data_IF_755057397118
#
_entry.id   IF_755057397118
#
_cell.length_a   1.000
_cell.length_b   1.000
_cell.length_c   1.000
_cell.angle_alpha   90.00
_cell.angle_beta   90.00
_cell.angle_gamma   90.00
#
_symmetry.space_group_name_H-M   'P 1'
#
loop_
_entity.id
_entity.type
_entity.pdbx_description
1 polymer ?
#
# COMPACT_ATOMS: atom_id res chain seq x y z
N UNK A 1 -21.45 -2.67 -13.78
CA UNK A 1 -21.79 -1.72 -12.69
C UNK A 1 -21.56 -2.54 -11.43
N UNK A 2 -22.46 -4.08 -11.57
CA UNK A 2 -22.64 -4.81 -10.62
C UNK A 2 -21.34 -5.36 -10.28
N UNK A 3 -20.26 -5.47 -10.53
CA UNK A 3 -19.01 -6.52 -10.28
C UNK A 3 -18.24 -5.96 -9.31
N UNK A 4 -18.42 -4.58 -8.79
CA UNK A 4 -17.71 -3.44 -8.05
C UNK A 4 -17.93 -4.15 -6.89
N UNK A 5 -19.09 -3.47 -6.70
CA UNK A 5 -20.09 -4.36 -5.47
C UNK A 5 -20.03 -5.02 -5.13
N UNK A 6 -20.14 -6.43 -6.17
CA UNK A 6 -20.11 -7.77 -5.33
C UNK A 6 -19.22 -7.93 -5.03
N UNK A 7 -17.72 -7.64 -6.17
CA UNK A 7 -16.48 -7.73 -5.59
C UNK A 7 -15.98 -7.46 -3.94
N UNK A 8 -16.47 -5.73 -3.57
CA UNK A 8 -16.62 -5.30 -2.72
C UNK A 8 -17.27 -5.92 -1.44
N UNK A 9 -18.49 -6.45 -1.61
CA UNK A 9 -19.26 -6.91 -0.48
C UNK A 9 -18.66 -8.34 -0.40
N UNK A 10 -18.26 -9.10 -1.58
CA UNK A 10 -17.36 -10.36 -1.28
C UNK A 10 -15.95 -10.24 -0.03
N UNK A 11 -15.11 -8.95 -0.47
CA UNK A 11 -14.61 -8.96 0.17
C UNK A 11 -14.60 -8.24 1.81
N UNK A 12 -15.65 -7.64 2.03
CA UNK A 12 -16.27 -7.38 3.08
C UNK A 12 -16.86 -8.30 4.15
N UNK A 13 -17.66 -9.05 3.06
CA UNK A 13 -18.52 -10.78 4.15
C UNK A 13 -17.31 -11.50 4.15
N UNK A 14 -16.20 -11.82 3.79
CA UNK A 14 -15.07 -12.86 3.94
C UNK A 14 -14.12 -12.14 5.02
N UNK A 15 -14.56 -10.75 5.48
CA UNK A 15 -13.94 -10.16 6.74
C UNK A 15 -15.08 -10.17 8.29
N UNK A 16 -16.13 -11.06 7.79
CA UNK A 16 -17.25 -10.51 8.60
C UNK A 16 -17.50 -12.36 9.52
N UNK A 17 -16.81 -13.37 8.75
CA UNK A 17 -17.28 -14.87 9.18
C UNK A 17 -17.27 -15.43 10.39
N UNK A 18 -16.41 -14.61 11.54
CA UNK A 18 -16.39 -14.72 12.78
C UNK A 18 -17.20 -14.27 13.61
N UNK A 19 -18.14 -13.04 12.97
CA UNK A 19 -18.64 -12.17 13.72
C UNK A 19 -20.35 -12.83 13.63
N UNK A 20 -21.20 -13.12 14.85
CA UNK A 20 -22.45 -13.43 14.86
C UNK A 20 -23.58 -12.31 14.88
N UNK A 21 -24.85 -12.84 15.17
CA UNK A 21 -26.19 -11.91 15.19
C UNK A 21 -25.93 -10.69 14.92
N UNK A 22 -26.19 -9.62 15.22
CA UNK A 22 -26.58 -8.35 15.33
C UNK A 22 -25.91 -7.47 14.50
N UNK A 23 -24.56 -7.79 15.32
CA UNK A 23 -23.27 -7.57 14.67
C UNK A 23 -22.97 -7.58 13.20
N UNK A 24 -23.07 -8.96 12.99
CA UNK A 24 -22.92 -9.29 11.66
C UNK A 24 -24.06 -8.81 10.78
N UNK A 25 -24.64 -8.57 11.12
CA UNK A 25 -26.31 -7.57 10.29
C UNK A 25 -25.39 -6.07 9.87
N UNK A 26 -25.18 -5.70 11.03
CA UNK A 26 -24.68 -4.25 11.29
C UNK A 26 -23.69 -4.32 10.24
N UNK A 27 -22.66 -4.95 10.30
CA UNK A 27 -21.35 -5.00 9.16
C UNK A 27 -21.93 -5.16 8.36
N UNK A 28 -22.77 -6.11 7.61
CA UNK A 28 -23.00 -6.35 6.56
C UNK A 28 -23.64 -5.32 5.33
N UNK A 29 -24.57 -4.84 6.16
CA UNK A 29 -25.11 -3.16 5.83
C UNK A 29 -24.78 -2.25 5.94
N UNK A 30 -23.67 -1.83 7.15
CA UNK A 30 -22.53 -1.12 6.79
C UNK A 30 -21.69 -1.49 5.40
N UNK A 31 -21.43 -2.27 5.38
CA UNK A 31 -20.79 -2.43 3.87
C UNK A 31 -21.05 -2.27 2.54
N UNK A 32 -22.49 -2.66 2.72
CA UNK A 32 -23.48 -2.83 1.69
C UNK A 32 -23.51 -1.22 1.06
N UNK A 33 -24.02 -0.71 1.94
CA UNK A 33 -24.68 1.38 2.06
C UNK A 33 -23.14 1.69 1.83
N UNK A 34 -21.91 1.66 2.39
CA UNK A 34 -20.80 2.12 2.33
C UNK A 34 -20.09 2.25 0.67
N UNK A 35 -20.54 0.64 0.08
CA UNK A 35 -19.51 0.52 -1.32
C UNK A 35 -21.02 1.63 -2.49
N UNK A 36 -22.13 1.11 -2.11
CA UNK A 36 -23.21 2.31 -2.89
C UNK A 36 -23.37 3.60 -3.08
N UNK A 37 -23.09 4.10 -1.42
CA UNK A 37 -22.88 5.51 -1.75
C UNK A 37 -21.48 6.43 -2.09
N UNK A 38 -20.57 4.94 -2.53
CA UNK A 38 -19.56 5.49 -2.89
C UNK A 38 -19.33 5.79 -4.00
N UNK A 39 -20.09 4.19 -4.97
CA UNK A 39 -20.67 3.82 -6.04
C UNK A 39 -21.27 5.53 -6.87
N UNK A 40 -22.41 5.70 -5.84
CA UNK A 40 -23.07 6.76 -6.05
C UNK A 40 -22.48 8.34 -6.73
N UNK A 41 -22.12 8.57 -5.35
CA UNK A 41 -20.89 9.70 -5.55
C UNK A 41 -20.07 10.12 -6.35
N UNK A 42 -19.12 8.56 -6.60
CA UNK A 42 -18.40 8.85 -7.76
C UNK A 42 -19.00 8.90 -9.04
N UNK A 43 -20.12 8.31 -9.24
CA UNK A 43 -21.11 8.35 -11.26
C UNK A 43 -21.25 9.96 -11.30
N UNK A 44 -21.66 10.43 -10.26
CA UNK A 44 -22.45 11.74 -9.70
C UNK A 44 -20.86 12.65 -10.38
N UNK A 45 -20.19 12.43 -9.58
CA UNK A 45 -19.04 13.69 -9.68
C UNK A 45 -18.27 13.23 -11.13
N UNK A 46 -18.34 12.02 -11.56
CA UNK A 46 -17.32 11.74 -12.41
C UNK A 46 -17.43 12.91 -13.44
N UNK A 47 -18.41 13.08 -14.31
CA UNK A 47 -19.13 13.79 -15.22
C UNK A 47 -18.23 15.42 -14.95
N UNK A 48 -18.63 16.00 -14.07
CA UNK A 48 -17.91 17.59 -13.94
C UNK A 48 -16.19 17.17 -13.65
N UNK A 49 -16.08 15.78 -12.86
CA UNK A 49 -14.39 16.06 -12.82
C UNK A 49 -14.04 15.93 -14.20
N UNK A 50 -14.51 15.14 -15.59
CA UNK A 50 -13.89 14.82 -16.35
C UNK A 50 -13.46 16.52 -17.79
N UNK A 51 -15.09 17.15 -17.36
CA UNK A 51 -14.97 18.21 -17.88
C UNK A 51 -14.11 19.41 -17.66
N UNK A 52 -14.01 19.03 -15.96
CA UNK A 52 -12.51 20.23 -15.55
C UNK A 52 -11.42 19.94 -16.02
N UNK A 53 -11.05 18.75 -16.00
CA UNK A 53 -9.74 18.11 -16.85
C UNK A 53 -9.71 18.35 -18.41
N UNK A 54 -10.73 18.00 -18.64
CA UNK A 54 -10.75 18.73 -19.81
C UNK A 54 -10.40 19.87 -20.36
N UNK A 55 -11.13 21.04 -19.74
CA UNK A 55 -10.82 22.64 -19.39
C UNK A 55 -9.53 22.70 -19.31
N UNK A 56 -8.83 22.71 -18.18
CA UNK A 56 -7.89 22.34 -17.75
C UNK A 56 -6.78 22.40 -19.12
N UNK A 57 -7.17 21.10 -19.68
CA UNK A 57 -6.09 21.02 -20.49
C UNK A 57 -6.14 21.34 -21.66
N UNK A 58 -7.50 22.02 -22.34
CA UNK A 58 -7.30 22.70 -23.53
C UNK A 58 -6.69 24.63 -22.93
N UNK A 59 -6.98 25.07 -21.95
CA UNK A 59 -6.04 25.85 -21.04
C UNK A 59 -4.68 25.78 -21.37
N UNK A 60 -4.07 24.98 -21.53
CA UNK A 60 -2.49 24.53 -21.19
C UNK A 60 -1.98 24.55 -22.45
N UNK A 61 -2.42 25.06 -23.33
CA UNK A 61 -1.84 25.12 -24.83
C UNK A 61 -1.09 23.83 -25.09
N UNK A 62 -1.12 23.00 -24.16
CA UNK A 62 0.31 21.64 -25.26
C UNK A 62 -0.75 21.07 -25.75
N UNK A 63 0.10 20.61 -27.04
CA UNK A 63 -0.58 19.52 -28.08
C UNK A 63 -1.22 18.36 -27.59
N UNK A 64 -2.08 17.85 -28.07
CA UNK A 64 -3.59 16.97 -27.48
C UNK A 64 -2.21 15.24 -27.67
N UNK A 65 -1.41 15.59 -28.46
CA UNK A 65 -0.23 14.21 -29.25
C UNK A 65 0.64 14.16 -28.36
N UNK A 66 1.58 15.36 -27.18
CA UNK A 66 2.33 15.64 -27.01
C UNK A 66 2.42 14.63 -25.39
N UNK A 67 3.56 14.73 -24.87
CA UNK A 67 3.65 13.63 -23.51
C UNK A 67 3.40 14.86 -22.67
N UNK A 68 3.98 15.84 -22.76
CA UNK A 68 3.50 16.95 -21.53
C UNK A 68 1.75 17.00 -21.76
N UNK A 69 1.08 16.83 -22.70
CA UNK A 69 -0.85 16.74 -22.26
C UNK A 69 -0.84 15.22 -21.61
N UNK A 70 -0.02 14.56 -22.14
CA UNK A 70 -0.39 13.39 -21.43
C UNK A 70 -0.17 12.96 -19.68
N UNK A 71 0.86 13.46 -19.27
CA UNK A 71 1.32 13.89 -17.90
C UNK A 71 0.22 14.53 -17.26
N UNK A 72 -0.05 15.86 -18.01
CA UNK A 72 -1.18 17.06 -17.23
C UNK A 72 -2.05 16.02 -17.08
N UNK A 73 -2.20 15.59 -18.37
CA UNK A 73 -3.93 14.84 -18.05
C UNK A 73 -3.98 13.99 -16.66
N UNK A 74 -3.01 12.85 -16.83
CA UNK A 74 -2.66 12.06 -15.75
C UNK A 74 -2.69 12.74 -14.10
N UNK A 75 -1.89 13.76 -13.85
CA UNK A 75 -1.73 14.57 -12.76
C UNK A 75 -3.22 15.31 -12.60
N UNK A 76 -3.82 15.84 -13.80
CA UNK A 76 -5.64 16.13 -13.24
C UNK A 76 -6.53 15.11 -12.43
N UNK A 77 -6.51 13.53 -13.45
CA UNK A 77 -7.21 12.98 -13.51
C UNK A 77 -7.13 12.79 -11.92
N UNK A 78 -5.80 12.32 -10.98
CA UNK A 78 -5.50 11.92 -10.28
C UNK A 78 -6.02 12.71 -9.16
N UNK A 79 -5.63 13.96 -9.23
CA UNK A 79 -6.50 15.12 -8.53
C UNK A 79 -7.84 14.91 -8.29
N UNK A 80 -9.06 15.30 -9.11
CA UNK A 80 -10.29 14.89 -9.79
C UNK A 80 -10.61 13.47 -8.41
N UNK A 81 -9.96 12.53 -8.74
CA UNK A 81 -10.16 11.02 -8.22
C UNK A 81 -9.92 11.20 -6.64
N UNK A 82 -9.13 12.03 -5.91
CA UNK A 82 -8.70 12.16 -5.01
C UNK A 82 -10.04 13.14 -4.33
N UNK A 83 -10.18 14.31 -4.74
CA UNK A 83 -11.85 14.76 -4.40
C UNK A 83 -12.73 14.07 -4.30
N UNK A 84 -13.06 13.47 -5.64
CA UNK A 84 -14.00 12.03 -5.47
C UNK A 84 -14.17 11.10 -4.63
N UNK A 85 -12.73 10.78 -3.97
CA UNK A 85 -12.45 9.75 -2.72
C UNK A 85 -12.93 10.68 -1.43
N UNK A 86 -12.67 11.94 -1.43
CA UNK A 86 -13.09 12.20 -0.23
C UNK A 86 -14.45 12.69 0.35
N UNK A 87 -15.29 13.25 -0.80
CA UNK A 87 -16.47 13.60 -0.64
C UNK A 87 -17.19 11.69 -0.88
N UNK A 88 -16.75 11.25 -1.54
CA UNK A 88 -17.40 9.52 -0.99
C UNK A 88 -17.05 8.82 -0.32
N UNK A 89 -16.10 9.02 0.93
CA UNK A 89 -15.88 8.95 2.09
C UNK A 89 -16.30 9.77 3.26
N UNK A 90 -16.87 11.16 2.73
CA UNK A 90 -17.41 11.86 3.99
C UNK A 90 -18.94 11.33 4.06
N UNK A 91 -19.27 11.36 2.38
CA UNK A 91 -21.03 10.57 2.37
C UNK A 91 -21.01 9.32 3.10
N UNK A 92 -20.12 8.26 2.82
CA UNK A 92 -20.75 6.86 4.03
C UNK A 92 -20.34 7.18 5.16
N UNK A 93 -19.70 8.14 5.37
CA UNK A 93 -18.99 8.11 7.39
C UNK A 93 -20.29 8.74 7.78
N UNK A 94 -21.39 9.67 7.07
CA UNK A 94 -22.51 10.44 7.24
C UNK A 94 -23.64 9.12 7.09
N UNK A 95 -23.55 8.68 6.40
CA UNK A 95 -24.68 7.40 6.07
C UNK A 95 -24.12 6.38 7.17
N UNK A 96 -23.08 5.94 7.29
CA UNK A 96 -22.76 4.74 8.70
C UNK A 96 -23.71 5.06 9.60
N UNK A 97 -23.13 6.66 10.04
CA UNK A 97 -23.11 6.96 11.29
C UNK A 97 -24.89 7.14 11.68
N UNK A 98 -25.98 7.96 10.67
CA UNK A 98 -26.95 8.18 10.31
C UNK A 98 -27.80 6.34 10.63
N UNK A 99 -27.24 5.44 9.78
CA UNK A 99 -28.28 4.53 10.33
C UNK A 99 -27.30 3.18 11.08
N UNK A 100 -26.89 4.25 12.18
CA UNK A 100 -25.71 3.35 13.30
C UNK A 100 -25.42 2.05 12.44
N UNK A 101 -24.64 1.81 11.68
CA UNK A 101 -23.94 1.46 10.73
C UNK A 101 -22.33 1.33 11.35
N UNK A 102 -21.84 -0.58 10.92
CA UNK A 102 -20.49 -0.43 10.96
C UNK A 102 -19.04 0.11 10.01
N UNK A 103 -18.69 1.88 10.72
CA UNK A 103 -18.44 2.79 10.01
C UNK A 103 -17.35 2.05 9.50
N UNK A 104 -16.30 1.23 10.21
CA UNK A 104 -15.32 0.35 9.47
C UNK A 104 -15.12 -0.36 8.14
N UNK A 105 -16.75 -1.56 8.61
CA UNK A 105 -17.21 -1.95 7.39
C UNK A 105 -17.94 -0.83 6.42
N UNK A 106 -17.89 -0.32 6.40
CA UNK A 106 -18.62 0.97 5.11
C UNK A 106 -17.72 1.56 4.52
N UNK A 107 -16.52 2.36 5.28
CA UNK A 107 -15.02 2.69 4.82
C UNK A 107 -14.43 2.02 4.08
N UNK A 108 -14.62 1.09 4.51
CA UNK A 108 -13.24 -0.39 3.92
C UNK A 108 -14.09 -1.08 2.31
N UNK A 109 -15.47 -1.18 2.33
CA UNK A 109 -16.04 -1.41 1.40
C UNK A 109 -16.31 -0.45 0.13
N UNK A 110 -16.29 0.77 0.69
CA UNK A 110 -16.56 1.87 -0.22
C UNK A 110 -15.17 2.09 -1.07
N UNK A 111 -13.74 1.95 0.04
CA UNK A 111 -12.65 2.18 -0.70
C UNK A 111 -12.86 1.14 -1.98
N UNK A 112 -12.55 0.10 -1.68
CA UNK A 112 -12.70 -1.26 -2.32
C UNK A 112 -13.41 -0.60 -3.57
N UNK A 113 -14.52 0.14 -3.46
CA UNK A 113 -15.95 -0.26 -4.51
C UNK A 113 -14.83 1.17 -5.50
N UNK A 114 -14.36 1.96 -4.65
CA UNK A 114 -13.32 3.39 -5.50
C UNK A 114 -12.33 2.74 -6.47
N UNK A 115 -11.54 2.04 -5.76
CA UNK A 115 -10.44 1.48 -6.32
C UNK A 115 -10.76 0.36 -7.61
N UNK A 116 -11.53 -0.25 -7.40
CA UNK A 116 -12.20 -0.99 -8.70
C UNK A 116 -12.89 -0.29 -9.72
N UNK A 117 -13.58 0.59 -9.42
CA UNK A 117 -13.98 1.34 -10.09
C UNK A 117 -13.32 2.15 -11.16
N UNK A 118 -12.40 2.97 -10.05
CA UNK A 118 -11.69 4.03 -11.22
C UNK A 118 -10.78 3.04 -11.91
N UNK A 119 -10.02 2.03 -11.60
CA UNK A 119 -9.28 0.96 -12.39
C UNK A 119 -10.21 1.09 -13.65
N UNK A 120 -11.05 0.71 -13.51
CA UNK A 120 -12.31 0.38 -15.02
C UNK A 120 -12.10 1.74 -15.68
N UNK A 121 -12.48 2.88 -15.22
CA UNK A 121 -12.93 4.06 -15.80
C UNK A 121 -11.22 4.11 -16.47
N UNK A 122 -10.41 4.05 -15.56
CA UNK A 122 -8.95 4.28 -16.56
C UNK A 122 -9.10 3.67 -17.74
N UNK A 123 -9.01 2.97 -17.96
CA UNK A 123 -9.27 1.48 -18.61
C UNK A 123 -9.68 1.62 -19.71
N UNK A 124 -11.24 2.26 -19.33
CA UNK A 124 -11.92 2.45 -20.35
C UNK A 124 -11.70 3.89 -21.38
N UNK A 125 -11.08 4.98 -20.91
CA UNK A 125 -10.58 6.25 -21.07
C UNK A 125 -9.28 6.07 -21.52
N UNK A 126 -8.52 4.83 -21.24
CA UNK A 126 -7.30 5.12 -22.43
C UNK A 126 -8.06 4.06 -23.59
N UNK A 127 -8.57 3.28 -23.58
CA UNK A 127 -9.48 2.60 -24.40
C UNK A 127 -9.48 4.05 -25.61
N UNK A 128 -10.56 4.54 -24.97
CA UNK A 128 -11.03 5.50 -26.11
C UNK A 128 -10.10 6.61 -26.64
N UNK A 129 -9.06 7.09 -25.54
CA UNK A 129 -7.89 7.84 -26.50
C UNK A 129 -6.72 7.12 -27.27
N UNK A 130 -6.86 5.82 -27.45
CA UNK A 130 -6.30 5.19 -28.38
C UNK A 130 -6.80 5.10 -29.50
N UNK A 131 -8.48 5.12 -29.79
CA UNK A 131 -8.92 5.15 -30.31
C UNK A 131 -9.11 6.06 -31.22
N UNK A 132 -8.82 7.44 -30.63
CA UNK A 132 -8.78 8.91 -31.08
C UNK A 132 -7.50 9.07 -32.06
N UNK A 133 -6.38 8.08 -31.41
CA UNK A 133 -5.10 8.62 -31.86
C UNK A 133 -5.08 8.62 -33.70
N UNK A 134 -4.99 9.73 -34.22
CA UNK A 134 -4.93 9.78 -36.00
C UNK A 134 -3.87 8.64 -36.06
N UNK A 135 -2.87 7.97 -36.05
CA UNK A 135 -2.11 7.55 -36.66
C UNK A 135 -1.12 6.11 -35.57
N UNK A 136 -0.54 5.55 -36.33
CA UNK A 136 -0.02 4.16 -35.57
C UNK A 136 0.84 4.38 -34.48
N UNK A 137 1.55 5.25 -35.07
CA UNK A 137 2.71 5.88 -34.00
C UNK A 137 1.49 6.63 -32.61
N UNK A 138 0.95 7.15 -32.81
CA UNK A 138 0.12 7.59 -31.64
C UNK A 138 -0.09 6.77 -31.20
N UNK A 139 -1.39 5.89 -31.87
CA UNK A 139 -1.81 4.37 -31.24
C UNK A 139 -0.76 3.54 -30.49
N UNK A 140 0.54 3.71 -30.98
CA UNK A 140 1.37 2.51 -29.95
C UNK A 140 1.83 3.16 -29.12
N UNK A 141 1.94 4.51 -28.83
CA UNK A 141 2.72 5.48 -27.60
C UNK A 141 1.34 5.21 -26.41
N UNK A 142 0.22 5.90 -26.91
CA UNK A 142 -1.22 5.82 -25.60
C UNK A 142 -0.73 3.98 -25.34
N UNK A 143 -1.17 3.12 -26.19
CA UNK A 143 -0.90 1.77 -25.59
C UNK A 143 0.36 1.64 -24.89
N UNK A 144 1.02 2.40 -24.47
CA UNK A 144 2.05 1.66 -24.03
C UNK A 144 1.95 2.90 -22.66
N UNK A 145 1.40 3.90 -23.20
CA UNK A 145 0.98 4.90 -21.44
C UNK A 145 -0.16 4.26 -21.00
N UNK A 146 -0.75 4.11 -21.49
CA UNK A 146 -2.17 2.94 -20.71
C UNK A 146 -1.68 1.84 -20.23
N UNK A 147 -0.40 1.22 -20.88
CA UNK A 147 -0.06 -0.04 -19.76
C UNK A 147 0.68 0.15 -18.91
N UNK A 148 1.45 0.98 -18.88
CA UNK A 148 2.24 1.80 -17.70
C UNK A 148 1.39 2.20 -16.71
N UNK A 149 0.44 2.87 -16.51
CA UNK A 149 -1.15 3.32 -15.95
C UNK A 149 -1.83 2.25 -15.31
N UNK A 150 -2.09 1.06 -16.29
CA UNK A 150 -3.07 0.26 -15.53
C UNK A 150 -2.16 -0.81 -14.65
N UNK A 151 -0.45 -0.77 -15.21
CA UNK A 151 0.28 -1.34 -14.00
C UNK A 151 0.76 -0.19 -13.28
N UNK A 152 0.59 0.53 -12.78
CA UNK A 152 0.92 1.52 -11.59
C UNK A 152 -0.26 1.87 -11.08
N UNK A 153 -1.06 1.89 -11.58
CA UNK A 153 -2.83 2.20 -10.74
C UNK A 153 -3.03 0.82 -10.08
N UNK A 154 -2.60 -0.31 -10.87
CA UNK A 154 -3.39 -1.97 -10.03
C UNK A 154 -2.17 -1.92 -8.84
N UNK A 155 -0.51 -1.56 -8.86
CA UNK A 155 0.76 -1.61 -8.15
C UNK A 155 0.40 -1.26 -6.77
N UNK A 156 -0.24 0.30 -7.14
CA UNK A 156 -0.59 1.11 -6.05
C UNK A 156 -1.78 0.48 -5.29
N UNK A 157 -2.88 0.08 -6.36
CA UNK A 157 -4.12 -0.34 -5.15
C UNK A 157 -4.17 -2.00 -4.67
N UNK A 158 -3.20 -2.20 -5.52
CA UNK A 158 -2.70 -3.79 -4.42
C UNK A 158 -2.04 -3.65 -3.09
N UNK A 159 -0.95 -2.73 -3.12
CA UNK A 159 0.24 -2.22 -2.13
C UNK A 159 -0.83 -1.39 -0.84
N UNK A 160 -2.13 -0.47 -1.19
CA UNK A 160 -3.09 -0.16 -0.42
C UNK A 160 -4.09 -1.59 0.62
N UNK A 161 -4.30 -1.99 -0.50
CA UNK A 161 -5.11 -2.92 0.22
C UNK A 161 -4.56 -4.17 0.68
N UNK A 162 -3.54 -4.60 0.48
CA UNK A 162 -2.98 -5.31 1.60
C UNK A 162 -2.16 -4.96 2.55
N UNK A 163 -1.48 -3.35 2.59
CA UNK A 163 -1.58 -3.25 3.97
C UNK A 163 -2.53 -2.50 4.69
N UNK A 164 -4.15 -2.48 4.48
CA UNK A 164 -5.17 -2.71 4.94
C UNK A 164 -5.59 -3.79 5.66
N UNK A 165 -5.15 -5.10 5.07
CA UNK A 165 -5.52 -6.49 5.19
C UNK A 165 -4.83 -6.88 6.66
N UNK A 166 -3.46 -7.02 6.18
CA UNK A 166 -2.81 -6.69 7.51
C UNK A 166 -2.98 -6.23 8.73
N UNK A 167 -2.98 -4.77 8.79
CA UNK A 167 -3.36 -4.38 10.05
C UNK A 167 -4.28 -5.02 10.54
N UNK A 168 -5.70 -5.56 10.15
CA UNK A 168 -6.89 -6.05 11.38
C UNK A 168 -6.74 -7.42 11.54
N UNK A 169 -6.07 -8.70 10.58
CA UNK A 169 -6.13 -9.58 11.10
C UNK A 169 -5.15 -10.11 12.11
N UNK A 170 -4.28 -9.69 12.76
CA UNK A 170 -3.35 -10.06 13.59
C UNK A 170 -3.86 -9.25 15.01
N UNK A 171 -4.61 -9.02 15.50
CA UNK A 171 -4.67 -8.56 16.93
C UNK A 171 -6.06 -9.28 17.56
N UNK A 172 -6.62 -10.34 17.06
CA UNK A 172 -7.64 -11.35 17.18
C UNK A 172 -7.40 -12.78 17.75
N UNK A 173 -6.77 -13.54 16.99
CA UNK A 173 -6.90 -15.11 17.03
C UNK A 173 -5.54 -15.46 18.19
N UNK A 174 -4.77 -15.25 18.71
CA UNK A 174 -4.06 -15.80 19.47
C UNK A 174 -4.16 -16.04 21.07
N UNK A 175 -5.65 -16.42 21.10
CA UNK A 175 -5.92 -16.54 23.27
C UNK A 175 -7.09 -18.14 22.33
N UNK A 176 -6.86 -19.03 22.38
CA UNK A 176 -7.67 -20.37 22.72
C UNK A 176 -7.56 -21.16 21.24
N UNK A 177 -6.85 -21.85 21.11
CA UNK A 177 -7.46 -23.38 20.78
C UNK A 177 -6.14 -24.29 20.89
N UNK A 178 -6.38 -25.44 21.45
CA UNK A 178 -5.57 -27.03 21.94
C UNK A 178 -5.38 -27.22 20.68
N UNK A 179 -4.26 -27.47 20.12
CA UNK A 179 -4.50 -28.36 18.43
C UNK A 179 -4.67 -29.85 18.86
N UNK A 180 -5.66 -30.25 18.10
CA UNK A 180 -5.81 -31.83 18.00
C UNK A 180 -4.88 -32.14 16.52
N UNK A 181 -4.67 -33.62 16.91
CA UNK A 181 -3.61 -33.70 16.24
C UNK A 181 -3.98 -34.39 14.71
N UNK A 182 -3.86 -33.45 13.23
CA UNK A 182 -4.27 -33.84 11.91
C UNK A 182 -2.94 -33.91 11.15
N UNK A 183 -2.25 -34.73 10.52
CA UNK A 183 -1.46 -34.96 10.02
C UNK A 183 -1.24 -34.44 8.61
N UNK A 184 -0.81 -33.14 8.45
CA UNK A 184 -0.75 -31.83 7.57
C UNK A 184 0.18 -31.79 6.52
N UNK A 185 0.89 -33.11 6.84
CA UNK A 185 2.83 -32.80 5.57
C UNK A 185 2.79 -33.43 4.34
N UNK A 186 1.59 -33.23 3.67
CA UNK A 186 2.24 -32.63 1.99
C UNK A 186 0.77 -32.35 1.37
N UNK A 187 0.00 -31.42 2.21
CA UNK A 187 -0.73 -30.46 0.82
C UNK A 187 -0.68 -29.06 0.94
N UNK A 188 0.22 -28.49 2.05
CA UNK A 188 -0.09 -27.41 2.45
C UNK A 188 1.62 -26.63 2.01
N UNK A 189 2.02 -26.79 1.09
CA UNK A 189 3.69 -26.75 1.11
C UNK A 189 3.58 -25.28 -0.47
N UNK A 190 2.64 -25.59 -1.35
CA UNK A 190 2.78 -24.94 -2.59
C UNK A 190 2.52 -23.30 -2.54
N UNK A 191 1.80 -23.18 -1.52
CA UNK A 191 1.55 -21.78 -2.00
C UNK A 191 1.89 -20.79 -0.35
N UNK A 192 3.06 -21.10 0.01
CA UNK A 192 3.02 -20.39 1.66
C UNK A 192 4.25 -19.28 0.91
N UNK A 193 3.67 -18.09 1.27
CA UNK A 193 4.90 -17.04 0.77
C UNK A 193 5.95 -16.97 1.53
N UNK A 194 7.24 -17.30 1.36
CA UNK A 194 8.63 -17.13 1.31
C UNK A 194 9.01 -16.46 2.96
N UNK A 195 9.20 -16.71 3.86
CA UNK A 195 9.63 -16.34 5.24
C UNK A 195 10.01 -15.11 5.05
N UNK A 196 9.96 -13.68 6.10
CA UNK A 196 10.71 -12.75 6.02
C UNK A 196 12.20 -12.90 6.11
N UNK A 197 12.98 -13.93 6.78
CA UNK A 197 13.61 -14.42 6.33
C UNK A 197 14.72 -15.08 5.58
N UNK A 198 13.82 -15.07 4.42
CA UNK A 198 14.41 -15.96 3.66
C UNK A 198 14.96 -15.12 2.56
N UNK A 199 16.32 -15.59 1.91
CA UNK A 199 16.69 -14.70 0.59
C UNK A 199 16.17 -14.68 -0.39
N UNK A 200 15.08 -15.30 -0.91
CA UNK A 200 13.88 -15.22 -1.87
C UNK A 200 12.85 -14.53 -1.36
N UNK A 201 12.60 -13.90 -0.21
CA UNK A 201 11.41 -12.90 0.29
C UNK A 201 11.44 -11.92 -1.18
N UNK A 202 10.47 -11.31 -1.70
CA UNK A 202 10.04 -10.59 -2.99
C UNK A 202 9.17 -9.68 -1.60
N UNK A 203 9.10 -8.66 -1.44
CA UNK A 203 8.40 -7.35 -0.88
C UNK A 203 9.54 -6.43 -0.33
N UNK A 204 8.77 -5.26 0.46
CA UNK A 204 9.53 -3.76 1.04
C UNK A 204 10.56 -4.38 1.79
N UNK A 205 11.63 -4.18 1.46
CA UNK A 205 12.72 -4.67 2.17
C UNK A 205 13.36 -3.21 2.26
N UNK A 206 14.24 -3.11 3.24
CA UNK A 206 15.30 -1.53 3.65
C UNK A 206 16.36 -1.95 4.79
N UNK A 207 17.35 -1.26 4.30
CA UNK A 207 18.50 -1.00 5.19
C UNK A 207 18.73 0.07 6.20
N UNK A 208 18.89 -0.11 7.77
CA UNK A 208 18.93 0.77 8.40
C UNK A 208 20.04 0.69 9.66
N UNK A 209 20.31 2.24 9.90
CA UNK A 209 21.05 2.33 11.11
C UNK A 209 20.91 2.36 11.73
N UNK A 210 21.45 2.09 13.03
CA UNK A 210 21.24 2.91 14.86
C UNK A 210 22.66 3.50 14.84
N UNK A 211 21.79 4.74 15.55
CA UNK A 211 23.02 6.10 16.04
C UNK A 211 23.45 6.12 17.42
N UNK A 212 24.46 6.07 17.89
CA UNK A 212 24.72 6.95 19.57
C UNK A 212 24.10 8.18 19.77
N UNK A 213 23.21 8.76 20.67
CA UNK A 213 23.33 10.18 20.17
C UNK A 213 24.47 11.35 20.18
N UNK A 214 24.90 10.68 21.59
CA UNK A 214 26.24 11.82 21.96
C UNK A 214 27.31 11.50 21.21
N UNK A 215 27.80 11.00 20.13
CA UNK A 215 28.67 11.12 19.19
C UNK A 215 28.19 10.78 17.96
N UNK A 216 27.00 10.49 17.54
CA UNK A 216 26.19 10.08 16.31
C UNK A 216 27.17 9.52 15.48
N UNK A 217 27.70 8.86 15.97
CA UNK A 217 28.59 7.43 15.33
C UNK A 217 27.55 6.46 15.60
N UNK A 218 27.51 5.78 13.82
CA UNK A 218 26.43 4.26 13.82
C UNK A 218 27.07 3.26 14.72
N UNK A 219 25.98 2.16 15.77
CA UNK A 219 26.70 1.55 16.51
C UNK A 219 26.03 -0.09 16.05
N UNK A 220 24.93 0.26 14.64
CA UNK A 220 24.82 -0.72 14.33
C UNK A 220 23.42 -0.58 12.90
N UNK A 221 24.09 -1.78 11.92
CA UNK A 221 24.06 -1.44 10.41
C UNK A 221 22.83 -2.72 10.61
N UNK A 222 21.41 -2.85 9.83
CA UNK A 222 21.01 -3.92 9.59
C UNK A 222 20.01 -4.10 8.75
N UNK A 223 19.28 -4.91 8.31
CA UNK A 223 18.04 -5.18 7.41
C UNK A 223 16.58 -5.45 8.03
N UNK A 224 15.71 -5.02 7.53
CA UNK A 224 14.78 -5.20 7.66
C UNK A 224 13.16 -5.52 6.64
N UNK A 225 12.24 -6.61 7.07
CA UNK A 225 11.13 -6.70 5.98
C UNK A 225 10.00 -6.56 7.00
N UNK A 226 10.32 -6.14 7.99
CA UNK A 226 8.95 -5.42 9.21
C UNK A 226 8.53 -4.47 8.44
N UNK A 227 8.54 -3.43 7.32
CA UNK A 227 8.40 -2.24 7.30
C UNK A 227 8.94 -1.15 8.04
N UNK A 228 8.21 -0.11 7.32
CA UNK A 228 8.56 1.48 7.95
C UNK A 228 7.04 1.90 8.38
N UNK A 229 7.40 2.67 9.39
CA UNK A 229 6.21 3.51 10.16
C UNK A 229 5.73 4.42 9.42
N UNK A 230 4.39 4.59 9.65
CA UNK A 230 3.42 5.15 8.62
C UNK A 230 3.93 7.37 8.79
N UNK A 231 4.08 7.75 9.59
CA UNK A 231 4.30 8.74 10.81
C UNK A 231 5.08 9.57 9.58
N UNK A 232 6.40 8.43 9.96
CA UNK A 232 8.05 9.67 9.98
C UNK A 232 9.00 8.76 8.76
N UNK A 233 8.36 7.43 8.20
CA UNK A 233 9.22 6.52 8.00
C UNK A 233 10.13 5.47 8.58
N UNK A 234 10.10 6.04 10.12
CA UNK A 234 11.20 5.05 10.87
C UNK A 234 11.24 3.46 9.68
N UNK A 235 11.96 2.86 10.51
CA UNK A 235 11.94 1.66 10.89
C UNK A 235 11.69 0.81 11.68
N UNK A 236 10.16 0.30 11.64
CA UNK A 236 10.02 -0.39 13.08
C UNK A 236 10.42 -1.28 13.98
N UNK A 237 11.73 -2.23 12.84
CA UNK A 237 12.81 -3.26 13.59
C UNK A 237 13.43 -2.25 14.60
N UNK A 238 14.24 -0.98 13.47
CA UNK A 238 15.33 -0.59 14.14
C UNK A 238 14.92 0.44 15.49
N UNK A 239 13.91 1.24 15.14
CA UNK A 239 13.35 1.71 16.49
C UNK A 239 12.94 0.67 17.58
N UNK A 240 12.81 -0.38 17.63
CA UNK A 240 12.31 -1.64 18.67
C UNK A 240 13.94 -2.02 19.23
N UNK A 241 15.05 -1.79 18.38
CA UNK A 241 16.21 -2.06 18.43
C UNK A 241 16.82 -0.66 19.97
N UNK A 242 16.76 0.15 19.08
CA UNK A 242 17.08 1.49 19.76
C UNK A 242 16.39 1.60 21.14
N UNK A 243 15.10 1.50 21.07
CA UNK A 243 14.55 1.25 22.48
C UNK A 243 14.97 0.49 23.41
N UNK A 244 15.68 -0.65 22.96
CA UNK A 244 15.87 -1.64 24.02
C UNK A 244 17.42 -1.43 24.45
N UNK A 245 17.81 -1.03 23.48
CA UNK A 245 19.21 -0.31 23.76
C UNK A 245 19.30 1.11 24.97
N UNK A 246 18.22 1.98 24.75
CA UNK A 246 17.68 2.77 25.63
C UNK A 246 17.93 2.30 26.93
N UNK A 247 17.04 1.37 27.00
CA UNK A 247 16.88 0.74 28.33
C UNK A 247 17.90 0.41 28.99
N UNK A 248 18.78 -0.62 28.29
CA UNK A 248 19.84 -1.37 28.59
C UNK A 248 21.40 -0.54 28.78
N UNK A 249 21.62 0.65 28.17
CA UNK A 249 22.34 0.93 28.58
C UNK A 249 22.33 2.61 29.03
N UNK A 250 20.97 3.17 29.14
CA UNK A 250 20.50 4.60 29.35
C UNK A 250 21.09 5.92 28.72
N UNK A 251 21.99 5.48 27.57
CA UNK A 251 21.79 5.92 26.85
C UNK A 251 21.32 6.49 25.63
N UNK A 252 20.98 7.40 24.72
CA UNK A 252 19.64 7.77 24.19
C UNK A 252 20.34 7.45 22.20
N UNK A 253 19.57 6.13 21.33
CA UNK A 253 19.67 6.29 20.48
C UNK A 253 18.76 6.68 19.32
N UNK A 254 19.21 6.73 17.98
CA UNK A 254 18.26 7.12 17.23
C UNK A 254 18.89 6.03 15.98
N UNK A 255 17.64 6.16 15.44
CA UNK A 255 17.52 5.64 13.40
C UNK A 255 17.49 6.42 12.42
N UNK A 256 17.91 5.47 11.73
CA UNK A 256 17.85 5.81 10.04
C UNK A 256 17.94 5.02 9.60
N UNK A 257 16.70 5.19 8.41
CA UNK A 257 17.01 4.32 7.04
C UNK A 257 17.69 4.68 5.72
N UNK A 258 18.41 4.10 5.42
CA UNK A 258 19.71 4.49 4.47
C UNK A 258 19.35 3.96 3.22
N UNK A 259 18.71 2.72 2.96
CA UNK A 259 18.22 3.01 1.40
C UNK A 259 16.88 1.61 0.91
N UNK A 260 15.98 1.82 0.81
CA UNK A 260 14.71 0.50 -0.18
C UNK A 260 15.06 -0.43 -0.79
N UNK A 261 15.06 -1.42 -0.59
CA UNK A 261 15.12 -2.56 -1.56
C UNK A 261 14.31 -3.39 -2.39
N UNK A 262 14.12 -3.57 -3.34
CA UNK A 262 12.65 -4.38 -3.77
C UNK A 262 12.95 -5.75 -3.66
N UNK A 263 13.93 -6.34 -3.23
CA UNK A 263 14.97 -7.88 -2.61
C UNK A 263 15.67 -7.83 -1.38
N UNK A 264 15.12 -8.98 -1.02
CA UNK A 264 15.93 -9.27 0.30
C UNK A 264 17.27 -9.18 0.28
N UNK A 265 17.59 -10.09 -1.01
CA UNK A 265 18.92 -10.33 -1.39
C UNK A 265 19.83 -8.88 -1.77
N UNK A 266 19.38 -8.11 -2.51
CA UNK A 266 19.93 -6.83 -2.26
C UNK A 266 19.94 -6.04 -1.40
N UNK A 267 19.22 -6.15 -0.55
CA UNK A 267 19.49 -5.21 0.78
C UNK A 267 20.11 -5.61 1.78
N UNK A 268 20.23 -7.73 2.04
CA UNK A 268 21.57 -7.80 2.55
C UNK A 268 22.79 -7.83 1.76
N UNK A 269 23.28 -7.79 0.81
CA UNK A 269 24.40 -7.46 -0.31
C UNK A 269 24.79 -5.89 0.52
N UNK A 270 23.58 -5.21 0.41
CA UNK A 270 24.09 -3.31 0.56
C UNK A 270 24.66 -3.59 2.04
N UNK A 271 23.80 -4.05 3.08
CA UNK A 271 24.32 -4.07 4.38
C UNK A 271 25.65 -4.79 4.66
N UNK A 272 25.96 -6.02 3.91
CA UNK A 272 27.37 -6.19 4.18
C UNK A 272 28.40 -5.21 3.45
N UNK A 273 28.08 -4.66 2.18
CA UNK A 273 28.94 -3.74 2.18
C UNK A 273 29.36 -2.57 3.20
N UNK A 274 28.14 -2.16 3.28
CA UNK A 274 28.23 -0.56 4.68
C UNK A 274 29.07 -1.23 5.42
N UNK A 275 28.55 -2.25 6.17
CA UNK A 275 29.57 -2.95 7.39
C UNK A 275 30.82 -2.78 6.89
N UNK A 276 31.59 -4.01 5.48
CA UNK A 276 32.43 -3.72 5.41
C UNK A 276 33.23 -2.75 5.34
N UNK A 277 32.66 -1.62 4.32
CA UNK A 277 33.06 -0.11 4.12
C UNK A 277 33.46 0.70 5.39
N UNK A 278 32.38 0.14 6.46
CA UNK A 278 32.38 1.65 7.54
C UNK A 278 33.14 0.70 8.59
N UNK A 279 34.09 -0.32 9.01
CA UNK A 279 34.98 -1.29 9.26
C UNK A 279 36.25 -0.53 8.53
N UNK A 280 36.48 -0.73 6.71
CA UNK A 280 37.77 0.04 6.39
C UNK A 280 38.06 1.18 6.96
N UNK A 281 36.83 2.52 6.90
CA UNK A 281 37.08 3.93 7.44
C UNK A 281 37.19 3.82 8.86
N UNK A 282 36.86 3.22 9.67
CA UNK A 282 36.93 3.53 11.16
C UNK A 282 37.28 2.35 11.91
N UNK A 283 37.75 1.48 11.49
CA UNK A 283 38.53 0.47 11.98
C UNK A 283 37.60 -0.52 12.26
N UNK A 284 38.23 -1.96 12.55
CA UNK A 284 37.48 -3.40 12.81
C UNK A 284 36.60 -3.10 13.81
N UNK A 285 36.45 -2.19 15.07
CA UNK A 285 35.53 -2.14 16.12
C UNK A 285 34.52 -1.52 15.74
N UNK A 286 34.30 -0.60 14.55
CA UNK A 286 33.38 -0.02 14.22
C UNK A 286 32.21 -0.81 14.25
N UNK A 287 30.91 -0.57 14.61
CA UNK A 287 29.75 -1.12 14.45
C UNK A 287 29.54 -2.46 15.54
N UNK A 288 30.00 -1.94 17.14
CA UNK A 288 30.01 -2.82 18.03
C UNK A 288 28.71 -3.85 18.09
N UNK A 289 27.56 -3.75 17.79
CA UNK A 289 26.62 -4.32 18.00
C UNK A 289 26.17 -5.53 16.59
N UNK A 290 27.11 -5.08 15.56
CA UNK A 290 26.87 -5.58 14.80
C UNK A 290 27.98 -7.68 14.51
N UNK A 291 27.00 -8.44 15.85
CA UNK A 291 27.36 -9.82 16.11
C UNK A 291 28.02 -10.75 15.21
N UNK A 292 27.59 -10.24 13.62
CA UNK A 292 28.26 -11.28 12.89
C UNK A 292 29.41 -10.23 12.24
N UNK A 293 30.84 -10.74 12.44
CA UNK A 293 31.82 -10.65 11.42
C UNK A 293 31.59 -10.79 9.94
N UNK A 294 30.71 -10.18 9.24
CA UNK A 294 30.70 -9.92 7.74
C UNK A 294 31.65 -9.52 6.82
#
# INVERSE_FOLDING_TARGET
MHGALAAAMSAATARIDHVKGADRRKRIMGAASGAMMAEAVSEYMMNGALANVEEKLNASGHAPNSQAYADLRTQLMNEQLRQIKMFAQLAVAASAEAMRFDLNAAMFAANNALENNFAKIFLSLGKAFVKKAANETGKKAAKEAIKIEAKEATKEAAKETAKGAAKNSSKGIAKNLKPAKLDKTRAANANKRPHGNSLNYKGDTHVYSIHRFSDKRAVKVGESTRGVRTSDGASKRAESQARKLNRETGEMYYTRIRKNFATKAEAKKYEADLIKRSRDINGSKSLPLNKNGH
#
